data_IF_381916329451
#
_entry.id   IF_381916329451
#
_cell.length_a   1.000
_cell.length_b   1.000
_cell.length_c   1.000
_cell.angle_alpha   90.00
_cell.angle_beta   90.00
_cell.angle_gamma   90.00
#
_symmetry.space_group_name_H-M   'P 1'
#
loop_
_entity.id
_entity.type
_entity.pdbx_description
1 polymer ?
#
# COMPACT_ATOMS: atom_id res chain seq x y z
N UNK A 1 13.06 -9.49 -9.81
CA UNK A 1 12.62 -9.14 -9.04
C UNK A 1 12.34 -8.09 -8.58
N UNK A 2 11.08 -7.88 -8.07
CA UNK A 2 10.26 -6.46 -8.28
C UNK A 2 10.69 -5.86 -6.90
N UNK A 3 10.71 -4.61 -6.84
CA UNK A 3 11.26 -3.78 -5.48
C UNK A 3 10.30 -3.80 -4.76
N UNK A 4 9.05 -4.48 -5.01
CA UNK A 4 7.68 -5.05 -3.81
C UNK A 4 7.95 -6.47 -3.14
N UNK A 5 9.48 -6.93 -3.80
CA UNK A 5 9.57 -8.35 -3.19
C UNK A 5 10.62 -8.43 -1.78
N UNK A 6 11.63 -7.32 -2.57
CA UNK A 6 13.14 -6.92 -1.48
C UNK A 6 12.80 -5.91 -0.45
N UNK A 7 11.47 -4.77 -0.56
CA UNK A 7 11.10 -4.06 0.47
C UNK A 7 10.43 -4.28 1.48
N UNK A 8 9.12 -5.19 0.85
CA UNK A 8 8.17 -5.47 1.51
C UNK A 8 6.81 -4.74 1.45
N UNK A 9 5.79 -4.95 1.82
CA UNK A 9 4.37 -4.07 0.90
C UNK A 9 4.16 -2.97 2.03
N UNK A 10 4.30 -3.13 3.29
CA UNK A 10 3.64 -2.23 3.96
C UNK A 10 4.93 -0.94 4.13
N UNK A 11 5.94 -1.23 4.16
CA UNK A 11 7.02 -0.24 3.98
C UNK A 11 7.38 0.60 2.64
N UNK A 12 6.63 0.20 1.75
CA UNK A 12 6.61 0.94 0.45
C UNK A 12 4.90 1.45 0.25
N UNK A 13 4.27 1.09 0.99
CA UNK A 13 2.98 1.97 1.03
C UNK A 13 3.33 2.79 2.09
N UNK A 14 3.65 3.00 2.80
CA UNK A 14 3.85 4.05 4.34
C UNK A 14 4.73 5.00 3.32
N UNK A 15 6.19 4.56 2.91
CA UNK A 15 6.99 5.69 1.97
C UNK A 15 6.56 6.45 0.70
N UNK A 16 5.61 5.41 0.01
CA UNK A 16 5.01 5.98 -0.84
C UNK A 16 3.44 7.41 -0.39
N UNK A 17 3.16 6.72 0.80
CA UNK A 17 1.96 7.69 1.07
C UNK A 17 2.63 8.99 1.58
N UNK A 18 3.81 8.53 2.53
CA UNK A 18 4.23 9.71 2.79
C UNK A 18 5.20 11.45 1.83
N UNK A 19 5.62 10.10 0.98
CA UNK A 19 6.23 11.01 -0.72
C UNK A 19 4.79 11.72 -1.26
N UNK A 20 4.07 11.32 -1.30
CA UNK A 20 2.85 11.66 -1.88
C UNK A 20 2.06 12.53 -1.47
N UNK A 21 1.81 12.37 0.15
CA UNK A 21 1.69 13.71 0.85
C UNK A 21 2.66 14.99 0.99
N UNK A 22 3.87 14.84 0.77
CA UNK A 22 5.20 16.17 0.93
C UNK A 22 4.97 16.61 -0.37
N UNK A 23 4.73 15.56 -1.93
CA UNK A 23 5.10 16.39 -2.86
C UNK A 23 3.60 17.17 -3.58
N UNK A 24 2.16 16.66 -2.34
CA UNK A 24 0.88 17.52 -2.91
C UNK A 24 1.11 18.31 -1.91
N UNK A 25 1.64 18.88 -0.55
CA UNK A 25 1.71 20.41 -0.17
C UNK A 25 2.87 21.11 -0.86
N UNK A 26 4.04 20.54 -1.66
CA UNK A 26 4.83 21.49 -2.04
C UNK A 26 4.48 21.72 -3.32
N UNK A 27 3.12 20.97 -4.25
CA UNK A 27 2.52 21.56 -5.15
C UNK A 27 1.73 22.64 -5.05
N UNK A 28 0.65 22.26 -3.49
CA UNK A 28 -0.25 23.40 -3.13
C UNK A 28 0.46 24.41 -3.61
N UNK A 29 2.03 24.93 -2.83
CA UNK A 29 2.64 26.04 -1.79
C UNK A 29 3.29 26.08 -3.28
N UNK A 30 3.78 25.92 -4.19
CA UNK A 30 3.37 26.66 -5.66
C UNK A 30 2.30 27.92 -6.35
N UNK A 31 1.11 27.13 -5.67
CA UNK A 31 -0.13 27.76 -5.89
C UNK A 31 -0.17 29.77 -5.16
N UNK A 32 0.99 29.74 -4.24
CA UNK A 32 1.09 30.70 -3.71
C UNK A 32 2.10 31.89 -4.40
N UNK A 33 2.67 31.33 -4.87
CA UNK A 33 4.00 32.49 -5.68
C UNK A 33 3.40 32.33 -6.59
N UNK A 34 3.23 33.98 -7.21
CA UNK A 34 3.15 34.24 -9.12
C UNK A 34 3.99 34.91 -9.94
N UNK A 35 5.39 33.70 -9.51
CA UNK A 35 6.18 34.02 -10.19
C UNK A 35 6.02 33.42 -11.55
N UNK A 36 7.02 33.88 -12.60
CA UNK A 36 7.08 33.05 -14.34
C UNK A 36 7.50 31.44 -14.04
N UNK A 37 8.12 31.02 -13.15
CA UNK A 37 8.97 29.63 -13.07
C UNK A 37 7.78 29.33 -11.83
N UNK A 38 6.82 29.57 -11.58
CA UNK A 38 5.73 28.43 -10.79
C UNK A 38 5.13 27.67 -11.23
N UNK A 39 4.43 27.52 -12.86
CA UNK A 39 3.75 26.83 -13.36
C UNK A 39 4.71 25.60 -13.48
N UNK A 40 5.91 25.47 -14.14
CA UNK A 40 7.11 24.74 -14.05
C UNK A 40 6.93 24.27 -13.10
N UNK A 41 7.56 24.62 -11.60
CA UNK A 41 8.06 23.54 -10.24
C UNK A 41 6.89 22.96 -10.16
N UNK A 42 5.10 23.94 -10.33
CA UNK A 42 3.44 22.70 -9.94
C UNK A 42 3.86 21.32 -11.24
N UNK A 43 4.27 21.64 -12.18
CA UNK A 43 4.23 20.45 -13.24
C UNK A 43 5.42 19.54 -12.85
N UNK A 44 6.55 19.94 -12.68
CA UNK A 44 7.58 18.75 -11.82
C UNK A 44 7.11 18.38 -10.43
N UNK A 45 6.24 18.74 -9.72
CA UNK A 45 5.85 18.31 -8.80
C UNK A 45 4.84 17.43 -8.85
N UNK A 46 4.10 17.59 -9.45
CA UNK A 46 2.73 16.60 -10.10
C UNK A 46 3.25 15.41 -10.80
N UNK A 47 4.18 15.67 -11.56
CA UNK A 47 5.10 14.87 -12.14
C UNK A 47 5.59 13.38 -10.64
N UNK A 48 6.28 14.37 -10.10
CA UNK A 48 6.97 13.16 -9.02
C UNK A 48 6.05 12.65 -8.20
N UNK A 49 4.81 13.20 -8.47
CA UNK A 49 3.56 12.52 -7.33
C UNK A 49 3.02 11.61 -7.77
N UNK A 50 2.57 11.53 -9.39
CA UNK A 50 2.46 10.40 -10.42
C UNK A 50 3.48 9.41 -10.36
N UNK A 51 4.84 9.10 -10.30
CA UNK A 51 5.84 8.47 -10.18
C UNK A 51 5.93 7.66 -8.84
N UNK A 52 5.78 8.73 -7.80
CA UNK A 52 5.40 7.67 -6.39
C UNK A 52 4.12 6.97 -6.31
N UNK A 53 3.13 7.46 -6.54
CA UNK A 53 2.09 6.90 -6.97
C UNK A 53 1.70 5.37 -7.75
N UNK A 54 2.92 5.70 -8.75
CA UNK A 54 3.14 4.41 -9.65
C UNK A 54 3.87 3.18 -9.20
N UNK A 55 4.94 3.42 -8.41
CA UNK A 55 6.00 2.61 -7.72
C UNK A 55 5.39 2.27 -6.56
N UNK A 56 4.50 2.68 -5.96
CA UNK A 56 3.84 2.10 -4.32
C UNK A 56 2.30 1.65 -4.30
N UNK A 57 0.86 2.86 -4.13
CA UNK A 57 -0.07 2.79 -3.56
C UNK A 57 -0.99 2.08 -4.99
N UNK A 58 -0.26 2.74 -6.10
CA UNK A 58 -1.17 2.14 -7.61
C UNK A 58 -1.01 0.71 -7.49
N UNK A 59 -0.09 -0.07 -7.77
CA UNK A 59 -0.03 -1.57 -7.79
C UNK A 59 -0.51 -2.33 -6.15
N UNK A 60 0.14 -2.00 -5.63
CA UNK A 60 -0.41 -2.33 -4.37
C UNK A 60 -1.75 -2.74 -3.68
N UNK A 61 -2.31 -1.25 -3.76
CA UNK A 61 -3.57 -1.08 -3.71
C UNK A 61 -4.42 -1.92 -4.50
N UNK A 62 -4.47 -2.35 -5.55
CA UNK A 62 -5.51 -3.56 -6.27
C UNK A 62 -4.74 -4.65 -5.46
N UNK A 63 -3.47 -4.98 -5.64
CA UNK A 63 -2.85 -6.30 -5.21
C UNK A 63 -3.30 -6.99 -3.81
N UNK A 64 -3.52 -5.73 -2.93
CA UNK A 64 -3.71 -6.01 -1.46
C UNK A 64 -4.82 -6.73 -0.96
N UNK A 65 -6.04 -5.94 -1.33
CA UNK A 65 -7.44 -6.77 -1.51
C UNK A 65 -6.84 -8.34 -1.63
N UNK A 66 -6.56 -9.08 -2.68
CA UNK A 66 -6.65 -10.29 -2.78
C UNK A 66 -5.60 -10.96 -2.01
N UNK A 67 -4.30 -10.31 -1.10
CA UNK A 67 -3.74 -11.22 -0.58
C UNK A 67 -4.16 -10.85 1.15
N UNK A 68 -4.94 -10.43 1.36
CA UNK A 68 -5.30 -10.15 2.54
C UNK A 68 -6.56 -10.83 2.91
N UNK A 69 -7.40 -11.07 2.18
CA UNK A 69 -8.36 -11.97 1.84
C UNK A 69 -8.09 -13.23 1.81
N UNK A 70 -8.87 -14.46 2.70
CA UNK A 70 -8.67 -15.64 3.14
C UNK A 70 -9.45 -15.90 1.49
N UNK A 71 -8.65 -17.26 0.10
CA UNK A 71 -9.43 -17.47 -0.46
C UNK A 71 -11.03 -17.79 -0.63
N UNK A 72 -11.32 -18.14 0.11
CA UNK A 72 -13.07 -18.54 0.25
C UNK A 72 -14.24 -17.07 -0.41
N UNK A 73 -13.17 -15.86 0.24
CA UNK A 73 -14.08 -14.74 0.21
C UNK A 73 -13.47 -13.41 -0.40
N UNK A 74 -12.70 -14.13 -1.06
CA UNK A 74 -11.46 -13.18 -1.86
C UNK A 74 -12.38 -12.44 -2.80
N UNK A 75 -13.15 -13.25 -3.67
CA UNK A 75 -14.13 -12.62 -4.18
C UNK A 75 -15.06 -11.60 -4.05
N UNK A 76 -15.21 -11.49 -2.90
CA UNK A 76 -16.58 -10.45 -2.01
C UNK A 76 -16.03 -9.14 -1.52
N UNK A 77 -14.44 -9.43 -1.47
CA UNK A 77 -13.81 -8.39 -0.38
C UNK A 77 -13.27 -7.45 -1.62
N UNK A 78 -12.60 -8.18 -2.65
CA UNK A 78 -12.08 -7.66 -3.91
C UNK A 78 -13.32 -6.89 -4.83
N UNK A 79 -14.71 -7.60 -5.13
CA UNK A 79 -15.29 -6.75 -5.42
C UNK A 79 -16.02 -5.55 -4.74
N UNK A 80 -16.11 -6.00 -3.39
CA UNK A 80 -16.45 -4.55 -2.31
C UNK A 80 -15.79 -3.30 -2.42
N UNK A 81 -14.17 -3.47 -2.47
CA UNK A 81 -13.05 -2.62 -2.69
C UNK A 81 -13.38 -1.97 -3.83
N UNK A 82 -14.05 -2.74 -5.05
CA UNK A 82 -13.60 -2.26 -6.22
C UNK A 82 -14.87 -1.09 -6.24
N UNK A 83 -16.24 -1.51 -5.81
CA UNK A 83 -17.25 -0.61 -5.48
C UNK A 83 -17.01 0.36 -4.68
N UNK A 84 -16.38 0.44 -3.44
CA UNK A 84 -15.72 1.78 -2.78
C UNK A 84 -14.99 2.59 -4.02
N UNK A 85 -14.21 2.37 -4.34
CA UNK A 85 -13.31 2.92 -5.36
C UNK A 85 -13.74 3.75 -6.13
N UNK A 86 -14.36 2.71 -7.27
CA UNK A 86 -15.18 3.21 -7.76
C UNK A 86 -16.39 4.56 -7.59
N UNK A 87 -16.52 4.31 -6.41
CA UNK A 87 -17.73 5.57 -5.75
C UNK A 87 -17.15 6.37 -5.47
N UNK A 88 -16.35 6.61 -4.84
CA UNK A 88 -15.49 7.27 -4.61
C UNK A 88 -14.57 8.46 -6.00
N UNK A 89 -13.99 7.55 -6.80
CA UNK A 89 -14.07 8.13 -7.86
C UNK A 89 -15.02 8.71 -8.81
N UNK A 90 -16.14 8.28 -8.74
CA UNK A 90 -17.38 9.29 -9.47
C UNK A 90 -17.32 10.75 -8.63
N UNK A 91 -17.97 10.58 -7.39
CA UNK A 91 -17.68 11.97 -6.69
C UNK A 91 -16.35 12.71 -6.86
N UNK A 92 -15.31 12.45 -6.88
CA UNK A 92 -14.33 13.11 -7.12
C UNK A 92 -14.12 13.74 -8.55
N UNK A 93 -15.15 12.92 -9.70
CA UNK A 93 -14.67 13.34 -10.83
C UNK A 93 -15.58 14.79 -10.74
N UNK A 94 -16.93 14.85 -10.10
CA UNK A 94 -17.43 15.87 -10.04
C UNK A 94 -16.89 17.14 -8.64
N UNK A 95 -16.31 16.75 -7.89
CA UNK A 95 -15.82 17.85 -6.95
C UNK A 95 -14.34 18.86 -7.39
N UNK A 96 -13.65 17.65 -8.16
CA UNK A 96 -12.18 18.12 -8.68
C UNK A 96 -12.56 19.22 -9.55
N UNK A 97 -13.00 19.47 -10.91
CA UNK A 97 -13.36 19.94 -11.57
C UNK A 97 -14.08 21.28 -10.98
N UNK A 98 -15.01 21.64 -10.02
CA UNK A 98 -15.52 22.35 -9.14
C UNK A 98 -14.92 23.16 -8.31
N UNK A 99 -13.70 22.76 -7.41
CA UNK A 99 -12.59 23.17 -6.84
C UNK A 99 -11.64 24.03 -7.53
N UNK A 100 -11.51 23.55 -9.23
CA UNK A 100 -10.69 24.42 -9.73
C UNK A 100 -10.88 25.40 -10.68
N UNK A 101 -12.45 25.40 -10.86
CA UNK A 101 -12.86 26.23 -11.67
C UNK A 101 -12.73 27.57 -11.39
N UNK A 102 -12.43 28.61 -11.94
CA UNK A 102 -12.48 30.47 -11.63
C UNK A 102 -13.89 30.43 -11.00
N UNK A 103 -14.72 30.25 -11.41
CA UNK A 103 -16.27 30.58 -11.62
C UNK A 103 -16.73 30.22 -10.51
N UNK A 104 -16.33 28.81 -9.54
CA UNK A 104 -16.74 28.40 -8.24
C UNK A 104 -16.03 28.80 -6.95
N UNK A 105 -15.11 27.48 -7.00
CA UNK A 105 -14.21 27.77 -5.64
C UNK A 105 -12.82 28.43 -5.85
N UNK A 106 -12.34 28.71 -7.04
CA UNK A 106 -11.28 29.28 -7.65
C UNK A 106 -9.98 28.55 -6.64
N UNK A 107 -9.85 27.31 -6.09
CA UNK A 107 -8.98 26.92 -5.49
C UNK A 107 -7.39 26.77 -6.26
N UNK A 108 -8.05 26.64 -7.63
CA UNK A 108 -6.83 25.84 -8.56
C UNK A 108 -5.58 25.24 -7.98
N UNK A 109 -3.77 25.07 -8.02
CA UNK A 109 -3.51 24.34 -7.14
C UNK A 109 -3.68 24.14 -6.04
N UNK A 110 -4.08 25.31 -5.09
CA UNK A 110 -4.49 25.05 -3.87
C UNK A 110 -5.03 23.73 -2.94
N UNK A 111 -5.62 23.18 -4.57
CA UNK A 111 -6.58 21.93 -3.95
C UNK A 111 -5.76 21.08 -3.78
N UNK A 112 -4.70 20.70 -4.54
CA UNK A 112 -3.97 19.82 -3.47
C UNK A 112 -3.16 19.59 -1.39
N UNK A 113 -3.56 21.25 -1.44
CA UNK A 113 -4.09 20.97 0.34
C UNK A 113 -4.86 19.96 1.04
N UNK A 114 -6.12 19.92 0.10
CA UNK A 114 -7.08 19.32 0.41
C UNK A 114 -6.73 17.65 0.17
N UNK A 115 -6.34 17.06 -0.51
CA UNK A 115 -5.62 15.90 -1.01
C UNK A 115 -4.68 15.38 0.05
N UNK A 116 -3.58 16.64 0.27
CA UNK A 116 -2.61 16.07 1.44
C UNK A 116 -3.35 16.04 2.64
N UNK A 117 -4.23 16.75 2.95
CA UNK A 117 -4.77 16.25 4.44
C UNK A 117 -5.84 14.86 4.98
N UNK A 118 -6.34 14.44 3.53
CA UNK A 118 -6.93 13.10 3.11
C UNK A 118 -5.98 12.55 3.34
N UNK A 119 -4.36 12.35 2.37
CA UNK A 119 -4.07 11.36 3.04
C UNK A 119 -3.36 11.26 4.37
N UNK A 120 -3.47 12.02 5.45
CA UNK A 120 -2.91 11.69 6.81
C UNK A 120 -3.36 10.73 7.21
N UNK A 121 -5.14 10.75 7.43
CA UNK A 121 -5.19 9.65 7.95
C UNK A 121 -5.58 8.10 7.31
N UNK A 122 -5.27 8.52 5.92
CA UNK A 122 -5.01 7.43 5.22
C UNK A 122 -4.08 7.02 5.27
N UNK A 123 -2.48 7.60 5.55
CA UNK A 123 -1.31 6.89 6.47
C UNK A 123 -1.45 6.63 7.96
N UNK A 124 -1.93 7.05 8.77
CA UNK A 124 -2.07 6.53 9.94
C UNK A 124 -3.47 5.47 9.67
N UNK A 125 -4.60 4.88 8.81
CA UNK A 125 -5.04 3.70 8.48
C UNK A 125 -4.12 2.70 8.24
N UNK A 126 -3.47 3.42 7.37
CA UNK A 126 -2.38 2.11 6.53
C UNK A 126 -1.60 1.52 7.96
N UNK A 127 -0.79 2.55 8.61
CA UNK A 127 -0.10 2.11 9.57
C UNK A 127 -0.51 1.02 10.53
N UNK A 128 -1.77 1.27 11.31
CA UNK A 128 -2.43 0.81 12.24
C UNK A 128 -3.45 -0.60 11.47
N UNK A 129 -3.68 -0.66 10.20
CA UNK A 129 -4.44 -1.20 9.88
C UNK A 129 -3.79 -2.55 8.51
N UNK A 130 -2.99 -2.10 7.88
CA UNK A 130 -2.39 -2.59 6.95
C UNK A 130 -1.13 -3.84 7.34
N UNK A 131 -1.30 -5.02 7.27
CA UNK A 131 -0.94 -6.30 7.46
C UNK A 131 0.33 -6.00 7.22
N UNK A 132 1.74 -6.37 7.18
CA UNK A 132 2.45 -7.16 6.40
C UNK A 132 2.19 -8.70 6.27
N UNK A 133 2.42 -8.79 4.36
CA UNK A 133 1.98 -9.80 3.61
C UNK A 133 3.45 -10.78 2.88
N UNK A 134 4.15 -9.80 3.26
CA UNK A 134 5.38 -10.45 2.15
C UNK A 134 6.09 -11.47 2.78
N UNK A 135 5.87 -12.96 2.09
CA UNK A 135 6.50 -13.85 2.64
C UNK A 135 5.72 -14.92 3.28
N UNK A 136 4.65 -14.41 3.77
CA UNK A 136 3.66 -15.26 4.71
C UNK A 136 2.78 -16.49 3.36
N UNK A 137 2.44 -17.51 3.98
CA UNK A 137 1.46 -17.97 3.72
C UNK A 137 -0.24 -17.72 3.74
N UNK A 138 -1.13 -18.09 2.87
CA UNK A 138 -2.28 -17.47 3.34
C UNK A 138 -2.89 -18.48 4.95
N UNK A 139 -2.55 -19.96 5.19
CA UNK A 139 -2.85 -20.47 6.60
C UNK A 139 -1.82 -19.89 7.42
N UNK A 140 -0.68 -18.89 7.25
CA UNK A 140 0.08 -18.62 8.53
C UNK A 140 -0.98 -17.26 8.79
N UNK A 141 -1.50 -16.82 7.79
CA UNK A 141 -2.33 -15.12 8.32
C UNK A 141 -3.01 -15.46 8.83
N UNK A 142 -3.97 -16.57 8.37
CA UNK A 142 -5.02 -17.05 9.12
C UNK A 142 -4.75 -17.02 10.61
N UNK A 143 -3.68 -17.57 11.11
CA UNK A 143 -3.40 -18.29 12.11
C UNK A 143 -2.83 -17.07 13.22
N UNK A 144 -2.34 -15.84 12.12
CA UNK A 144 -2.31 -14.62 13.19
C UNK A 144 -3.32 -13.95 13.00
N UNK A 145 -4.58 -13.97 12.26
CA UNK A 145 -5.71 -13.24 12.78
C UNK A 145 -6.29 -14.01 13.76
N UNK A 146 -6.50 -15.33 13.78
CA UNK A 146 -7.59 -16.34 14.85
C UNK A 146 -6.66 -16.02 15.99
N UNK A 147 -5.22 -15.87 15.91
CA UNK A 147 -4.78 -15.20 17.54
C UNK A 147 -4.80 -13.53 17.57
N UNK A 148 -5.76 -13.06 17.03
CA UNK A 148 -5.89 -11.43 17.26
C UNK A 148 -4.74 -11.52 17.71
N UNK A 149 -3.45 -10.99 16.45
CA UNK A 149 -2.74 -10.10 16.66
C UNK A 149 -2.56 -9.05 16.13
N UNK A 150 -2.56 -7.70 16.62
CA UNK A 150 -2.42 -6.74 15.49
C UNK A 150 -2.02 -6.46 13.97
N UNK A 151 -2.42 -5.96 13.66
CA UNK A 151 -1.97 -6.03 12.11
C UNK A 151 -0.42 -5.46 11.70
N UNK A 152 -0.54 -4.47 12.77
CA UNK A 152 1.06 -3.64 12.82
C UNK A 152 2.16 -4.82 13.59
N UNK A 153 2.12 -6.07 14.15
CA UNK A 153 2.99 -6.75 14.56
C UNK A 153 3.25 -8.05 13.69
N UNK A 154 2.57 -8.17 12.92
CA UNK A 154 2.51 -9.05 11.87
C UNK A 154 4.13 -9.66 11.38
N UNK A 155 5.09 -8.83 11.25
CA UNK A 155 5.89 -8.86 10.20
C UNK A 155 7.30 -9.37 12.11
N UNK A 156 7.10 -9.68 13.37
CA UNK A 156 7.28 -9.92 14.06
C UNK A 156 6.84 -11.38 14.89
N UNK A 157 5.60 -11.60 14.45
CA UNK A 157 4.88 -12.87 15.08
C UNK A 157 5.58 -13.92 14.52
N UNK A 158 5.81 -15.16 15.05
CA UNK A 158 5.98 -16.36 14.89
C UNK A 158 5.09 -17.05 15.33
N UNK A 159 4.82 -17.75 13.62
CA UNK A 159 3.44 -19.05 13.83
C UNK A 159 3.99 -20.12 13.85
N UNK A 160 2.91 -21.00 14.45
CA UNK A 160 2.91 -22.37 14.83
C UNK A 160 3.43 -23.16 13.66
N UNK A 161 2.73 -22.61 12.52
CA UNK A 161 2.97 -23.42 10.71
C UNK A 161 4.35 -22.86 10.54
N UNK A 162 5.17 -22.11 10.46
CA UNK A 162 6.57 -21.79 10.35
C UNK A 162 7.49 -22.72 11.27
N UNK A 163 7.04 -22.78 12.26
CA UNK A 163 7.70 -23.94 13.39
C UNK A 163 7.50 -25.43 12.63
N UNK A 164 6.61 -25.95 12.40
CA UNK A 164 6.27 -26.92 11.39
C UNK A 164 6.90 -27.20 9.83
N UNK A 165 6.64 -25.87 9.43
CA UNK A 165 7.67 -26.20 7.79
C UNK A 165 8.98 -25.83 8.47
N UNK A 166 9.49 -25.32 9.19
CA UNK A 166 11.00 -25.80 9.25
C UNK A 166 11.19 -26.74 10.00
N UNK A 167 10.58 -27.59 11.32
CA UNK A 167 10.86 -28.98 11.47
C UNK A 167 10.87 -29.97 9.97
N UNK A 168 9.50 -29.90 9.51
CA UNK A 168 9.88 -30.88 8.01
C UNK A 168 10.76 -30.57 7.20
N UNK A 169 11.61 -29.44 6.90
CA UNK A 169 12.41 -29.28 5.91
C UNK A 169 13.80 -29.65 6.83
N UNK A 170 13.98 -29.60 8.18
CA UNK A 170 15.15 -30.48 8.67
C UNK A 170 14.75 -31.87 8.77
N UNK A 171 13.62 -32.59 8.98
CA UNK A 171 12.98 -34.10 8.72
C UNK A 171 14.06 -34.22 7.74
N UNK A 172 13.45 -33.94 6.50
CA UNK A 172 13.72 -34.05 4.76
C UNK A 172 15.16 -33.76 4.79
N UNK A 173 15.80 -33.19 5.00
CA UNK A 173 17.40 -33.12 4.56
C UNK A 173 18.17 -33.79 5.27
N UNK A 174 17.74 -34.09 6.74
CA UNK A 174 18.33 -34.96 7.33
C UNK A 174 18.02 -37.03 7.41
N UNK A 175 17.08 -37.01 6.44
CA UNK A 175 16.62 -38.57 5.49
C UNK A 175 17.48 -38.25 4.04
N UNK A 176 17.56 -37.78 3.55
CA UNK A 176 18.94 -37.74 2.00
C UNK A 176 19.72 -37.57 2.59
N UNK A 177 19.99 -36.93 3.79
CA UNK A 177 22.15 -37.12 4.06
C UNK A 177 22.01 -38.70 4.75
N UNK A 178 20.73 -39.20 5.30
CA UNK A 178 21.00 -40.52 5.79
C UNK A 178 20.73 -41.39 4.97
N UNK A 179 20.00 -41.00 3.44
CA UNK A 179 19.86 -41.77 2.49
C UNK A 179 21.30 -41.49 1.33
N UNK A 180 21.93 -40.85 1.63
CA UNK A 180 23.54 -40.94 0.92
C UNK A 180 24.68 -41.54 1.49
N UNK A 181 24.15 -41.63 2.62
CA UNK A 181 24.87 -41.99 3.65
C UNK A 181 24.77 -43.81 3.67
N UNK A 182 23.78 -44.02 3.27
CA UNK A 182 23.50 -45.48 2.92
C UNK A 182 23.80 -46.00 1.34
N UNK A 183 24.04 -45.03 0.90
CA UNK A 183 24.56 -45.07 -0.54
C UNK A 183 26.08 -45.21 -1.10
N UNK A 184 26.81 -45.18 -0.01
CA UNK A 184 28.17 -44.58 0.12
C UNK A 184 28.79 -46.40 0.91
#
# INVERSE_FOLDING_TARGET
MGLCEILGRRPLLLWGCASMCIFNIALAATGSFSTSGSGHAALAFLLLWVVAYALSTGPIGFISAGEISTPRLRGKTTSFSFVCYSGLNVVLTWVVPYLISPTAANLGVKTAYLFAGLLVPTFAGIYFFYPETTGRTYAELDELYSRGIPAWKFKTATTGLEAQGAKAKTLVTHQIDRDQDAAA
#
